data_IF_467862960408
#
_entry.id   IF_467862960408
#
_cell.length_a   1.000
_cell.length_b   1.000
_cell.length_c   1.000
_cell.angle_alpha   90.00
_cell.angle_beta   90.00
_cell.angle_gamma   90.00
#
_symmetry.space_group_name_H-M   'P 1'
#
loop_
_entity.id
_entity.type
_entity.pdbx_description
1 polymer ?
#
# COMPACT_ATOMS: atom_id res chain seq x y z
N UNK A 1 65.75 3.86 -29.60
CA UNK A 1 65.48 4.04 -28.09
C UNK A 1 64.57 4.08 -27.83
N UNK A 2 63.65 2.89 -27.36
CA UNK A 2 62.74 2.72 -26.14
C UNK A 2 61.05 3.08 -26.12
N UNK A 3 60.69 2.45 -26.63
CA UNK A 3 59.32 2.51 -26.46
C UNK A 3 59.30 1.89 -25.44
N UNK A 4 57.80 2.85 -24.54
CA UNK A 4 57.28 2.62 -23.46
C UNK A 4 55.41 2.85 -23.65
N UNK A 5 55.31 1.03 -23.41
CA UNK A 5 53.65 0.89 -24.28
C UNK A 5 52.97 0.39 -22.53
N UNK A 6 52.57 1.66 -22.44
CA UNK A 6 51.52 1.21 -21.37
C UNK A 6 50.58 0.40 -21.33
N UNK A 7 49.82 -0.51 -20.72
CA UNK A 7 49.13 -1.65 -20.63
C UNK A 7 48.13 -1.08 -19.81
N UNK A 8 46.92 -0.99 -20.46
CA UNK A 8 44.99 -0.24 -19.53
C UNK A 8 44.94 -1.55 -19.15
N UNK A 9 44.51 -1.84 -18.08
CA UNK A 9 44.21 -2.47 -16.83
C UNK A 9 42.46 -2.96 -17.27
N UNK A 10 42.36 -4.75 -17.61
CA UNK A 10 41.25 -4.67 -17.70
C UNK A 10 40.20 -4.42 -16.47
N UNK A 11 39.09 -3.80 -17.39
CA UNK A 11 37.49 -4.26 -16.53
C UNK A 11 37.05 -5.39 -16.05
N UNK A 12 36.90 -5.58 -14.72
CA UNK A 12 36.63 -7.00 -14.37
C UNK A 12 34.80 -7.20 -14.52
N UNK A 13 34.71 -7.90 -15.69
CA UNK A 13 33.35 -8.31 -15.86
C UNK A 13 32.46 -9.37 -14.77
N UNK A 14 32.72 -8.90 -13.48
CA UNK A 14 32.21 -9.68 -12.56
C UNK A 14 30.91 -9.19 -11.82
N UNK A 15 30.95 -8.12 -11.91
CA UNK A 15 30.09 -7.21 -11.27
C UNK A 15 28.67 -7.31 -11.75
N UNK A 16 28.27 -7.28 -13.03
CA UNK A 16 26.98 -7.59 -13.97
C UNK A 16 26.20 -8.63 -13.82
N UNK A 17 26.98 -10.03 -13.72
CA UNK A 17 26.64 -11.17 -13.32
C UNK A 17 25.80 -11.07 -11.67
N UNK A 18 25.98 -10.78 -10.67
CA UNK A 18 25.63 -10.76 -9.15
C UNK A 18 24.11 -9.70 -9.36
N UNK A 19 24.52 -8.66 -10.19
CA UNK A 19 22.77 -8.01 -9.88
C UNK A 19 21.84 -8.54 -10.48
N UNK A 20 22.08 -9.36 -11.75
CA UNK A 20 21.09 -10.02 -12.62
C UNK A 20 20.58 -11.49 -11.68
N UNK A 21 21.40 -12.11 -10.67
CA UNK A 21 20.90 -13.17 -10.31
C UNK A 21 20.06 -13.09 -8.99
N UNK A 22 20.90 -12.00 -8.25
CA UNK A 22 20.17 -11.05 -7.33
C UNK A 22 18.56 -10.46 -7.49
N UNK A 23 18.48 -10.40 -8.73
CA UNK A 23 17.27 -9.96 -9.33
C UNK A 23 16.00 -10.85 -9.47
N UNK A 24 16.76 -11.94 -10.31
CA UNK A 24 15.90 -13.27 -10.72
C UNK A 24 15.56 -13.74 -9.59
N UNK A 25 16.57 -14.00 -8.53
CA UNK A 25 15.99 -14.67 -6.94
C UNK A 25 14.69 -13.98 -6.50
N UNK A 26 14.99 -12.61 -6.28
CA UNK A 26 13.99 -11.55 -5.72
C UNK A 26 12.33 -11.83 -6.75
N UNK A 27 12.66 -11.99 -8.38
CA UNK A 27 11.58 -12.42 -8.70
C UNK A 27 10.71 -13.80 -8.78
N UNK A 28 11.61 -14.73 -8.35
CA UNK A 28 11.30 -16.23 -8.10
C UNK A 28 10.61 -16.21 -6.83
N UNK A 29 11.30 -16.20 -5.93
CA UNK A 29 10.23 -15.15 -4.56
C UNK A 29 8.93 -14.88 -4.87
N UNK A 30 8.76 -13.77 -5.60
CA UNK A 30 7.78 -12.72 -6.05
C UNK A 30 6.83 -13.74 -6.36
N UNK A 31 7.03 -14.80 -7.16
CA UNK A 31 5.98 -15.62 -7.77
C UNK A 31 5.78 -17.12 -6.94
N UNK A 32 6.43 -17.23 -6.12
CA UNK A 32 5.90 -18.65 -5.29
C UNK A 32 5.00 -17.67 -4.14
N UNK A 33 5.11 -16.49 -3.36
CA UNK A 33 3.99 -16.17 -2.62
C UNK A 33 2.48 -16.05 -3.00
N UNK A 34 2.77 -15.38 -4.56
CA UNK A 34 1.18 -15.03 -5.40
C UNK A 34 0.77 -16.22 -5.28
N UNK A 35 1.38 -17.40 -6.03
CA UNK A 35 0.60 -18.71 -6.27
C UNK A 35 0.08 -19.28 -5.07
N UNK A 36 1.20 -18.76 -3.42
CA UNK A 36 0.36 -19.58 -2.46
C UNK A 36 -0.92 -19.08 -1.95
N UNK A 37 -0.75 -17.41 -2.45
CA UNK A 37 -2.01 -16.71 -2.03
C UNK A 37 -3.39 -17.28 -2.72
N UNK A 38 -3.21 -17.11 -4.19
CA UNK A 38 -3.94 -17.73 -5.37
C UNK A 38 -4.60 -18.95 -4.93
N UNK A 39 -3.57 -19.91 -3.84
CA UNK A 39 -4.30 -21.22 -3.33
C UNK A 39 -5.26 -21.14 -2.83
N UNK A 40 -4.85 -20.17 -1.37
CA UNK A 40 -5.25 -20.20 -0.13
C UNK A 40 -6.81 -19.30 -0.69
N UNK A 41 -6.49 -18.62 -1.68
CA UNK A 41 -8.16 -17.84 -1.78
C UNK A 41 -8.70 -18.64 -2.51
N UNK A 42 -7.90 -19.25 -3.59
CA UNK A 42 -9.46 -20.91 -4.71
C UNK A 42 -9.84 -21.81 -3.30
N UNK A 43 -8.58 -22.50 -2.13
CA UNK A 43 -8.76 -23.53 -1.49
C UNK A 43 -10.10 -22.71 -0.25
N UNK A 44 -10.72 -21.27 0.26
CA UNK A 44 -11.49 -20.47 0.46
C UNK A 44 -12.54 -20.73 -0.15
N UNK A 45 -12.87 -20.28 -1.18
CA UNK A 45 -13.76 -20.25 -2.16
C UNK A 45 -14.17 -21.75 -2.57
N UNK A 46 -13.69 -22.76 -2.29
CA UNK A 46 -14.50 -24.07 -2.75
C UNK A 46 -14.86 -24.30 -1.42
N UNK A 47 -14.46 -23.92 -0.32
CA UNK A 47 -14.70 -24.12 1.08
C UNK A 47 -16.18 -23.13 1.83
N UNK A 48 -16.52 -21.96 1.06
CA UNK A 48 -17.19 -21.68 1.50
C UNK A 48 -18.95 -22.10 1.30
N UNK A 49 -18.91 -22.91 0.16
CA UNK A 49 -19.61 -23.83 -0.26
C UNK A 49 -20.11 -25.19 0.65
N UNK A 50 -19.21 -25.51 1.90
CA UNK A 50 -19.70 -26.26 2.76
C UNK A 50 -19.79 -26.15 4.27
N UNK A 51 -18.56 -24.89 4.58
CA UNK A 51 -18.66 -24.56 6.28
C UNK A 51 -17.67 -23.70 6.03
N UNK A 52 -18.26 -22.41 6.60
CA UNK A 52 -17.79 -21.00 6.90
C UNK A 52 -17.05 -20.67 7.82
N UNK A 53 -15.99 -21.83 8.68
CA UNK A 53 -15.48 -21.57 9.95
C UNK A 53 -13.86 -21.90 9.10
N UNK A 54 -13.71 -22.94 8.56
CA UNK A 54 -12.45 -23.26 8.08
C UNK A 54 -11.81 -22.35 6.83
N UNK A 55 -12.22 -21.68 6.04
CA UNK A 55 -12.70 -20.34 4.64
C UNK A 55 -12.27 -19.10 5.16
N UNK A 56 -12.74 -19.28 6.56
CA UNK A 56 -12.14 -17.52 7.37
C UNK A 56 -10.64 -17.91 7.69
N UNK A 57 -10.30 -19.11 8.19
CA UNK A 57 -8.79 -19.34 8.27
C UNK A 57 -8.23 -18.96 7.50
N UNK A 58 -8.20 -19.64 6.03
CA UNK A 58 -7.58 -19.18 5.04
C UNK A 58 -7.48 -18.28 4.66
N UNK A 59 -9.10 -17.26 4.73
CA UNK A 59 -8.68 -16.14 4.04
C UNK A 59 -7.86 -15.31 4.71
N UNK A 60 -7.73 -15.63 6.52
CA UNK A 60 -7.26 -14.93 7.68
C UNK A 60 -5.34 -14.56 7.09
N UNK A 61 -5.30 -16.41 6.79
CA UNK A 61 -3.90 -16.72 6.53
C UNK A 61 -3.12 -16.13 5.34
N UNK A 62 -4.00 -15.92 4.07
CA UNK A 62 -3.91 -14.99 2.85
C UNK A 62 -3.52 -13.77 3.03
N UNK A 63 -4.51 -13.20 3.78
CA UNK A 63 -4.35 -11.69 4.42
C UNK A 63 -3.29 -11.12 5.40
N UNK A 64 -2.71 -12.42 5.77
CA UNK A 64 -1.13 -12.43 6.59
C UNK A 64 -0.40 -12.63 5.55
N UNK A 65 -0.01 -13.41 5.12
CA UNK A 65 0.67 -13.35 3.71
C UNK A 65 0.76 -12.16 3.02
N UNK A 66 -0.01 -11.58 2.56
CA UNK A 66 -0.65 -10.47 1.49
C UNK A 66 0.71 -8.99 2.65
N UNK A 67 -0.06 -8.90 3.87
CA UNK A 67 0.45 -8.23 5.02
C UNK A 67 2.15 -8.60 4.89
N UNK A 68 2.52 -9.50 5.01
CA UNK A 68 3.73 -9.85 5.16
C UNK A 68 5.22 -9.13 3.89
N UNK A 69 3.94 -9.30 2.48
CA UNK A 69 4.68 -8.64 1.55
C UNK A 69 4.66 -7.38 1.12
N UNK A 70 3.45 -6.45 2.05
CA UNK A 70 2.99 -5.05 2.16
C UNK A 70 3.94 -4.58 2.98
N UNK A 71 4.17 -5.30 4.10
CA UNK A 71 4.60 -5.02 5.58
C UNK A 71 5.81 -5.61 5.52
N UNK A 72 7.09 -5.94 4.87
CA UNK A 72 7.75 -7.17 5.06
C UNK A 72 8.50 -6.87 6.89
N UNK A 73 8.38 -7.61 7.45
CA UNK A 73 9.10 -7.71 9.17
C UNK A 73 10.67 -7.02 9.18
N UNK A 74 11.08 -5.90 9.37
CA UNK A 74 11.90 -5.03 9.76
C UNK A 74 12.85 -5.50 8.60
N UNK A 75 12.66 -4.85 7.18
CA UNK A 75 13.70 -4.75 6.03
C UNK A 75 14.81 -4.49 6.52
N UNK A 76 16.17 -5.03 7.19
CA UNK A 76 17.55 -4.76 7.04
C UNK A 76 17.58 -3.09 7.04
N UNK A 77 17.86 -2.42 8.08
CA UNK A 77 18.15 -0.68 8.16
C UNK A 77 19.31 -0.41 6.69
N UNK A 78 18.44 -0.54 5.34
CA UNK A 78 19.68 0.20 4.81
C UNK A 78 19.76 1.49 4.68
N UNK A 79 21.01 1.96 4.98
CA UNK A 79 21.30 3.36 5.75
C UNK A 79 21.44 3.91 4.07
N UNK A 80 20.64 4.16 3.61
CA UNK A 80 20.80 5.85 2.64
C UNK A 80 19.36 5.62 2.86
N UNK A 81 18.05 5.91 3.54
CA UNK A 81 17.48 6.21 3.47
C UNK A 81 17.33 8.32 3.66
N UNK A 82 18.11 8.99 2.37
CA UNK A 82 18.12 10.26 2.56
C UNK A 82 16.75 10.86 2.31
N UNK A 83 15.96 11.39 3.09
CA UNK A 83 14.81 12.11 2.49
C UNK A 83 13.44 10.92 2.91
N UNK A 84 13.37 9.86 3.21
CA UNK A 84 12.70 8.90 3.08
C UNK A 84 12.12 8.98 5.00
N UNK A 85 10.86 8.07 5.29
CA UNK A 85 10.41 7.73 6.20
C UNK A 85 11.02 6.02 6.52
N UNK A 86 11.91 6.00 7.61
CA UNK A 86 12.38 4.74 8.16
C UNK A 86 10.55 3.69 8.07
N UNK A 87 11.54 2.23 8.28
CA UNK A 87 10.10 1.06 7.75
C UNK A 87 9.45 1.40 8.83
N UNK A 88 9.60 1.72 10.49
CA UNK A 88 8.80 1.69 11.43
C UNK A 88 7.91 2.89 11.08
N UNK A 89 8.67 4.06 11.37
CA UNK A 89 8.18 5.47 11.10
C UNK A 89 6.86 5.66 9.73
N UNK A 90 6.89 4.56 8.81
CA UNK A 90 6.09 4.77 7.97
C UNK A 90 5.12 3.80 8.23
N UNK A 91 4.75 2.76 8.62
CA UNK A 91 4.45 1.90 9.78
C UNK A 91 3.49 2.50 10.29
N UNK A 92 4.38 3.28 11.65
CA UNK A 92 3.35 4.22 13.05
C UNK A 92 2.54 4.91 12.22
N UNK A 93 2.87 5.34 11.07
CA UNK A 93 1.97 6.93 10.53
C UNK A 93 0.88 6.06 9.68
N UNK A 94 0.95 5.08 9.24
CA UNK A 94 -0.08 4.34 8.39
C UNK A 94 -1.17 3.76 9.16
N UNK A 95 -0.91 3.37 10.29
CA UNK A 95 -1.77 2.75 11.48
C UNK A 95 -2.16 3.66 12.42
N UNK A 96 -1.61 5.11 12.54
CA UNK A 96 -2.25 5.88 13.14
C UNK A 96 -3.20 6.53 11.98
N UNK A 97 -3.29 6.55 10.89
CA UNK A 97 -3.92 7.17 9.73
C UNK A 97 -5.20 6.49 9.54
N UNK A 98 -5.18 4.92 9.59
CA UNK A 98 -5.79 4.02 9.29
C UNK A 98 -6.74 4.01 10.68
N UNK A 99 -6.42 3.63 11.76
CA UNK A 99 -7.16 4.18 13.10
C UNK A 99 -8.22 5.45 13.26
N UNK A 100 -7.51 6.69 12.71
CA UNK A 100 -8.08 7.43 12.98
C UNK A 100 -8.82 8.02 11.45
N UNK A 101 -9.38 7.44 10.82
CA UNK A 101 -9.53 8.11 9.23
C UNK A 101 -10.56 8.77 8.97
N UNK A 102 -11.59 7.97 9.89
CA UNK A 102 -13.78 9.03 10.03
C UNK A 102 -13.05 10.16 10.57
N UNK A 103 -11.79 10.80 11.61
CA UNK A 103 -11.94 11.75 12.17
C UNK A 103 -10.92 12.84 11.52
N UNK A 104 -10.71 13.88 12.18
CA UNK A 104 -9.10 14.64 11.69
C UNK A 104 -8.04 14.07 11.99
N UNK A 105 -7.47 13.95 10.91
CA UNK A 105 -6.39 13.72 11.13
C UNK A 105 -5.32 14.72 10.56
N UNK A 106 -4.41 15.09 11.69
CA UNK A 106 -3.69 16.62 11.85
C UNK A 106 -2.54 16.59 11.18
N UNK A 107 -1.22 16.94 10.09
CA UNK A 107 0.09 16.30 10.07
C UNK A 107 0.84 16.50 11.55
N UNK A 108 0.51 17.66 11.83
CA UNK A 108 1.30 17.75 13.11
C UNK A 108 1.28 16.86 14.12
N UNK A 109 -0.02 15.90 14.27
CA UNK A 109 -0.16 14.66 14.74
C UNK A 109 0.82 13.35 14.83
N UNK A 110 1.02 13.14 13.02
CA UNK A 110 2.05 12.68 12.00
C UNK A 110 3.33 12.64 12.60
N UNK A 111 3.89 14.36 12.37
CA UNK A 111 5.18 14.57 12.87
C UNK A 111 5.33 14.40 13.97
N UNK A 112 4.97 14.42 14.71
CA UNK A 112 4.68 14.26 16.93
C UNK A 112 4.72 12.60 16.88
N UNK A 113 4.48 11.79 16.17
CA UNK A 113 4.60 10.27 16.37
C UNK A 113 6.17 9.58 15.52
N UNK A 114 7.00 10.67 14.84
CA UNK A 114 7.74 10.34 13.87
C UNK A 114 9.28 11.24 14.67
N UNK A 115 8.69 12.23 15.32
CA UNK A 115 9.44 13.61 16.21
C UNK A 115 10.66 14.24 14.30
N UNK A 116 9.96 14.59 13.45
CA UNK A 116 9.84 14.79 12.58
C UNK A 116 9.57 16.74 12.74
N UNK A 117 9.88 18.18 11.92
CA UNK A 117 9.66 19.00 11.78
C UNK A 117 8.40 18.95 10.51
N UNK A 118 7.43 19.75 10.20
CA UNK A 118 6.68 19.39 9.74
C UNK A 118 7.05 19.28 8.25
N UNK A 119 7.90 20.34 7.43
CA UNK A 119 8.97 20.50 6.25
C UNK A 119 9.19 19.02 6.29
N UNK A 120 10.23 18.64 6.85
CA UNK A 120 10.87 17.45 6.95
C UNK A 120 9.90 16.10 6.67
N UNK A 121 9.10 16.06 7.46
CA UNK A 121 8.12 15.01 6.97
C UNK A 121 7.36 14.99 6.13
N UNK A 122 6.87 16.09 5.76
CA UNK A 122 5.96 15.83 4.11
C UNK A 122 6.73 15.54 2.92
N UNK A 123 8.14 16.14 3.07
CA UNK A 123 9.19 15.18 2.26
C UNK A 123 9.23 14.40 1.98
N UNK A 124 9.61 13.61 3.11
CA UNK A 124 9.94 12.44 3.42
C UNK A 124 8.65 11.67 3.64
N UNK A 125 7.51 11.85 3.89
CA UNK A 125 6.16 10.95 3.15
C UNK A 125 6.04 10.73 1.94
N UNK A 126 6.39 11.94 1.47
CA UNK A 126 6.22 11.97 -0.29
C UNK A 126 6.98 10.92 -0.92
N UNK A 127 8.22 11.03 -0.55
CA UNK A 127 9.39 10.18 -0.62
C UNK A 127 9.05 8.76 -0.55
N UNK A 128 8.31 8.35 0.82
CA UNK A 128 8.10 6.80 0.83
C UNK A 128 6.94 6.66 0.68
N UNK A 129 5.85 7.04 0.64
CA UNK A 129 4.05 6.57 -0.29
C UNK A 129 4.52 7.67 -1.81
N UNK A 130 4.98 8.07 -2.44
CA UNK A 130 4.80 8.57 -3.29
C UNK A 130 4.04 9.87 -3.58
N UNK A 131 3.00 10.06 -2.49
CA UNK A 131 1.98 11.14 -2.44
C UNK A 131 2.03 11.88 -1.42
N UNK A 132 1.18 12.96 -0.78
CA UNK A 132 1.41 13.92 0.28
C UNK A 132 0.31 13.67 0.99
N UNK A 133 0.67 13.79 2.33
CA UNK A 133 -0.18 13.25 3.49
C UNK A 133 -1.45 13.33 3.35
N UNK A 134 -2.11 14.25 2.99
CA UNK A 134 -3.38 14.60 2.90
C UNK A 134 -4.01 13.70 1.66
N UNK A 135 -2.76 14.05 0.33
CA UNK A 135 -3.59 12.57 -0.48
C UNK A 135 -3.95 11.22 -0.28
N UNK A 136 -2.80 11.19 0.38
CA UNK A 136 -2.84 9.52 0.89
C UNK A 136 -4.15 9.58 1.82
N UNK A 137 -4.59 10.37 2.89
CA UNK A 137 -5.45 10.19 3.67
C UNK A 137 -6.91 10.25 2.94
N UNK A 138 -7.38 11.40 2.01
CA UNK A 138 -8.19 11.00 0.78
C UNK A 138 -8.62 10.22 0.44
N UNK A 139 -7.51 9.33 -0.67
CA UNK A 139 -7.66 8.03 -1.21
C UNK A 139 -8.14 7.04 -0.08
N UNK A 140 -7.42 6.62 0.80
CA UNK A 140 -7.96 5.76 2.12
C UNK A 140 -9.25 6.03 2.44
N UNK A 141 -9.69 6.77 2.13
CA UNK A 141 -10.86 7.64 2.78
C UNK A 141 -12.48 7.30 1.56
N UNK A 142 -12.13 7.51 0.53
CA UNK A 142 -11.90 6.85 -1.13
C UNK A 142 -12.66 5.35 -1.11
N UNK A 143 -11.38 4.71 -0.40
CA UNK A 143 -11.20 3.26 -0.39
C UNK A 143 -12.54 2.47 0.42
N UNK A 144 -12.27 3.07 1.61
CA UNK A 144 -13.02 2.89 2.64
C UNK A 144 -14.46 2.84 2.17
N UNK A 145 -14.88 4.63 1.66
CA UNK A 145 -16.22 4.46 1.20
C UNK A 145 -16.40 3.24 -0.44
N UNK A 146 -15.70 3.17 -0.99
CA UNK A 146 -16.12 1.87 -1.89
C UNK A 146 -16.38 0.75 -1.23
N UNK A 147 -15.44 -0.06 -0.13
CA UNK A 147 -15.84 -0.77 0.42
C UNK A 147 -17.51 -1.02 1.08
N UNK A 148 -17.80 0.12 2.06
CA UNK A 148 -18.92 0.58 2.17
C UNK A 148 -19.86 0.47 1.21
N UNK A 149 -19.85 0.75 -0.04
CA UNK A 149 -20.70 0.77 -0.92
C UNK A 149 -20.91 -0.61 -1.66
N UNK A 150 -19.78 -1.61 -1.54
CA UNK A 150 -19.99 -2.78 -1.96
C UNK A 150 -20.55 -3.47 -1.09
N UNK A 151 -20.65 -3.25 0.75
CA UNK A 151 -21.01 -4.29 1.47
C UNK A 151 -22.15 -4.35 2.30
N UNK A 152 -22.62 -2.43 2.27
CA UNK A 152 -23.96 -2.10 2.83
C UNK A 152 -24.88 -1.51 1.45
N UNK A 153 -26.26 -1.23 1.91
CA UNK A 153 -27.22 -0.50 0.99
C UNK A 153 -27.15 1.39 1.78
N UNK A 154 -26.49 2.21 2.65
CA UNK A 154 -26.35 3.20 3.45
C UNK A 154 -26.18 3.97 2.39
N UNK A 155 -27.30 4.77 2.35
CA UNK A 155 -27.22 6.18 1.72
C UNK A 155 -25.56 7.11 1.27
N UNK A 156 -25.49 7.40 0.30
CA UNK A 156 -23.81 8.29 -0.01
C UNK A 156 -23.61 9.06 1.08
N UNK A 157 -24.97 9.73 1.77
CA UNK A 157 -24.49 10.91 2.75
C UNK A 157 -23.71 10.40 3.71
N UNK A 158 -24.79 9.02 4.59
CA UNK A 158 -24.05 8.09 5.75
C UNK A 158 -22.72 7.39 5.32
N UNK A 159 -22.42 7.29 4.04
CA UNK A 159 -20.93 6.57 3.90
C UNK A 159 -19.88 8.06 3.89
N UNK A 160 -20.29 9.38 3.12
CA UNK A 160 -19.72 10.23 3.23
C UNK A 160 -19.28 10.22 5.00
N UNK A 161 -19.72 10.80 5.71
CA UNK A 161 -19.88 10.53 7.18
C UNK A 161 -18.75 9.77 7.77
N UNK A 162 -19.34 8.87 7.43
CA UNK A 162 -18.63 7.39 8.05
C UNK A 162 -17.20 7.68 7.47
N UNK A 163 -16.72 7.73 6.76
CA UNK A 163 -15.52 7.66 5.75
C UNK A 163 -14.86 9.19 6.17
N UNK A 164 -15.47 10.03 6.87
CA UNK A 164 -14.56 11.71 7.31
C UNK A 164 -14.90 12.74 6.61
N UNK A 165 -15.57 12.24 5.52
CA UNK A 165 -16.18 13.04 4.85
C UNK A 165 -17.22 14.67 5.53
N UNK A 166 -16.90 15.59 4.94
CA UNK A 166 -17.96 16.66 5.70
C UNK A 166 -19.50 16.50 4.95
N UNK A 167 -19.25 16.11 3.92
CA UNK A 167 -20.65 16.01 3.35
C UNK A 167 -20.79 15.03 2.27
N UNK A 168 -22.30 14.42 1.24
CA UNK A 168 -21.68 13.62 0.49
C UNK A 168 -21.24 14.40 -0.99
N UNK A 169 -21.33 15.33 -0.93
CA UNK A 169 -20.53 16.48 -2.14
C UNK A 169 -19.34 16.02 -2.41
N UNK A 170 -18.71 16.85 -0.95
CA UNK A 170 -17.48 16.37 -1.08
C UNK A 170 -16.97 14.80 -1.08
N UNK A 171 -17.54 13.88 -1.09
CA UNK A 171 -17.09 12.48 -1.34
C UNK A 171 -17.14 12.66 -3.03
N UNK A 172 -18.55 12.95 -3.17
CA UNK A 172 -18.58 12.83 -4.47
C UNK A 172 -17.37 14.18 -5.44
N UNK A 173 -16.72 14.69 -5.28
CA UNK A 173 -15.86 15.15 -5.60
C UNK A 173 -14.75 14.48 -5.44
N UNK A 174 -14.26 14.07 -4.54
CA UNK A 174 -13.12 13.21 -4.34
C UNK A 174 -12.82 11.96 -4.51
N UNK A 175 -14.01 11.20 -4.80
CA UNK A 175 -14.36 10.08 -5.24
C UNK A 175 -14.39 10.04 -6.82
N UNK A 176 -14.50 11.11 -7.95
CA UNK A 176 -14.33 11.20 -9.10
C UNK A 176 -13.21 11.58 -9.57
N UNK A 177 -12.23 12.41 -8.73
CA UNK A 177 -11.25 12.79 -8.88
C UNK A 177 -9.73 11.64 -8.83
N UNK A 178 -10.39 10.52 -7.99
CA UNK A 178 -9.75 9.24 -7.44
C UNK A 178 -10.06 7.82 -8.15
N UNK A 179 -11.51 7.74 -8.81
CA UNK A 179 -12.09 6.56 -9.60
C UNK A 179 -12.22 7.13 -10.90
N UNK A 180 -12.52 8.46 -11.49
CA UNK A 180 -12.70 8.91 -12.80
C UNK A 180 -14.25 9.00 -12.93
N UNK A 181 -14.78 8.38 -12.02
CA UNK A 181 -16.41 8.47 -12.42
C UNK A 181 -17.40 8.66 -10.92
N UNK A 182 -18.43 8.93 -10.57
CA UNK A 182 -19.23 9.00 -9.53
C UNK A 182 -19.27 7.83 -8.43
N UNK A 183 -19.53 7.98 -7.38
CA UNK A 183 -19.78 7.16 -6.47
C UNK A 183 -20.87 6.17 -6.69
N UNK A 184 -22.12 6.59 -6.92
CA UNK A 184 -23.54 6.33 -7.86
C UNK A 184 -22.84 5.22 -9.09
N UNK A 185 -22.70 6.17 -10.06
CA UNK A 185 -22.27 5.10 -11.34
C UNK A 185 -21.41 4.21 -11.24
N UNK A 186 -20.05 4.31 -10.20
CA UNK A 186 -19.10 3.38 -9.62
C UNK A 186 -19.85 1.90 -8.73
N UNK A 187 -21.20 2.28 -7.82
CA UNK A 187 -21.80 1.39 -7.07
C UNK A 187 -22.62 0.50 -7.95
N UNK A 188 -23.14 0.75 -9.18
CA UNK A 188 -24.11 0.32 -9.94
C UNK A 188 -23.25 -1.04 -10.84
N UNK A 189 -22.19 0.04 -11.04
CA UNK A 189 -21.28 -1.05 -12.06
C UNK A 189 -20.56 -2.09 -11.65
N UNK A 190 -20.51 -1.90 -10.05
CA UNK A 190 -19.55 -3.27 -9.22
C UNK A 190 -20.76 -4.09 -8.10
N UNK A 191 -22.48 -3.68 -8.24
CA UNK A 191 -23.12 -4.46 -7.80
C UNK A 191 -23.82 -5.22 -8.89
N UNK A 192 -23.58 -5.11 -10.21
CA UNK A 192 -24.50 -5.92 -10.83
C UNK A 192 -24.05 -7.16 -11.64
N UNK A 193 -22.66 -7.81 -10.56
CA UNK A 193 -21.90 -8.79 -10.69
C UNK A 193 -22.50 -9.62 -9.33
N UNK A 194 -23.39 -9.34 -8.92
CA UNK A 194 -23.46 -10.38 -7.60
C UNK A 194 -24.88 -11.59 -7.97
#
# INVERSE_FOLDING_TARGET
MDGHIGETPAVSDGHIGETLAVSKLGAMRSREWVHRVISLLEAAVDQLHDQVHPAQGKLLEAALLLRQQIDPPAAREVPDGRGRLLAWQARKVRDYIDSHITGPVLVADLCALVQRSEAHFSRSFKCTFGESPHVFLVRRRVELAAQYMLTTDAFLSDIALRCGFTDQAHLCKQFRQAAGQTPAAWRRAHRLHR
#
